data_IF_139145768463
#
_entry.id   IF_139145768463
#
_cell.length_a   1.000
_cell.length_b   1.000
_cell.length_c   1.000
_cell.angle_alpha   90.00
_cell.angle_beta   90.00
_cell.angle_gamma   90.00
#
_symmetry.space_group_name_H-M   'P 1'
#
loop_
_entity.id
_entity.type
_entity.pdbx_description
1 polymer ?
#
# COMPACT_ATOMS: atom_id res chain seq x y z
N UNK A 1 -13.28 10.63 12.79
CA UNK A 1 -12.47 10.68 11.51
C UNK A 1 -12.73 9.49 10.37
N UNK A 2 -13.11 9.72 9.31
CA UNK A 2 -13.40 9.00 8.43
C UNK A 2 -11.95 8.14 8.16
N UNK A 3 -11.95 6.19 7.97
CA UNK A 3 -11.44 5.64 7.76
C UNK A 3 -11.69 4.75 6.61
N UNK A 4 -10.33 4.51 6.05
CA UNK A 4 -10.12 3.62 4.65
C UNK A 4 -9.84 2.22 4.20
N UNK A 5 -10.19 1.10 4.24
CA UNK A 5 -9.32 -0.10 4.24
C UNK A 5 -8.92 -0.03 2.34
N UNK A 6 -7.80 -0.59 3.59
CA UNK A 6 -6.43 -0.74 2.05
C UNK A 6 -6.23 -1.89 1.67
N UNK A 7 -6.44 -2.20 0.50
CA UNK A 7 -6.26 -3.06 -0.05
C UNK A 7 -4.73 -3.81 -0.65
N UNK A 8 -3.96 -4.88 -0.55
CA UNK A 8 -2.89 -5.41 -1.15
C UNK A 8 -2.36 -4.64 -2.26
N UNK A 9 -3.42 -4.52 -3.43
CA UNK A 9 -2.87 -3.80 -4.59
C UNK A 9 -2.39 -2.19 -4.26
N UNK A 10 -2.55 -1.75 -3.00
CA UNK A 10 -2.21 -0.15 -3.11
C UNK A 10 -1.06 -0.23 -2.16
N UNK A 11 -1.15 -0.93 -1.11
CA UNK A 11 -0.03 -1.08 -0.64
C UNK A 11 1.48 -1.53 -1.39
N UNK A 12 1.46 -2.73 -2.28
CA UNK A 12 2.12 -3.25 -3.00
C UNK A 12 2.58 -2.79 -4.42
N UNK A 13 1.80 -1.89 -4.76
CA UNK A 13 2.45 -0.44 -5.51
C UNK A 13 2.80 0.35 -5.31
N UNK A 14 2.78 0.79 -3.95
CA UNK A 14 3.10 1.86 -2.88
C UNK A 14 4.71 1.89 -2.84
N UNK A 15 4.80 0.48 -2.82
CA UNK A 15 6.30 -0.15 -1.93
C UNK A 15 6.95 -0.34 -3.01
N UNK A 16 6.61 -1.25 -4.31
CA UNK A 16 7.38 -1.90 -5.32
C UNK A 16 7.41 -0.79 -6.36
N UNK A 17 9.14 -0.47 -6.25
CA UNK A 17 9.00 1.19 -7.69
C UNK A 17 8.97 0.68 -8.71
N UNK A 18 8.80 -0.71 -9.29
CA UNK A 18 8.89 -1.35 -10.56
C UNK A 18 7.44 -1.26 -11.11
N UNK A 19 6.49 -1.31 -9.68
CA UNK A 19 4.83 -1.79 -10.35
C UNK A 19 5.04 -0.30 -11.53
N UNK A 20 3.81 -0.73 -12.54
CA UNK A 20 3.37 0.06 -13.23
C UNK A 20 2.38 1.49 -12.46
N UNK A 21 1.71 1.07 -11.36
CA UNK A 21 0.96 2.26 -10.40
C UNK A 21 1.54 2.82 -9.14
N UNK A 22 2.71 2.37 -9.71
CA UNK A 22 4.08 2.66 -8.07
C UNK A 22 3.73 4.67 -7.89
N UNK A 23 3.52 5.45 -8.88
CA UNK A 23 3.03 6.69 -9.08
C UNK A 23 2.18 7.28 -8.59
N UNK A 24 1.16 6.45 -8.94
CA UNK A 24 -0.71 6.83 -8.22
C UNK A 24 -0.53 6.34 -6.97
N UNK A 25 0.23 5.06 -6.85
CA UNK A 25 0.11 4.54 -5.17
C UNK A 25 0.46 5.28 -4.02
N UNK A 26 1.82 5.81 -4.37
CA UNK A 26 2.38 6.70 -3.52
C UNK A 26 1.96 7.44 -2.82
N UNK A 27 1.06 8.68 -3.63
CA UNK A 27 0.39 9.67 -3.53
C UNK A 27 -0.41 9.20 -2.50
N UNK A 28 -0.65 8.12 -2.33
CA UNK A 28 -2.20 7.45 -1.00
C UNK A 28 -1.58 7.76 0.45
N UNK A 29 -0.41 6.76 0.20
CA UNK A 29 0.51 6.38 1.65
C UNK A 29 0.81 7.55 2.63
N UNK A 30 0.88 8.68 0.89
CA UNK A 30 1.71 10.08 1.37
C UNK A 30 0.53 10.81 2.52
N UNK A 31 -0.59 10.92 1.55
CA UNK A 31 -2.03 11.07 2.21
C UNK A 31 -2.45 11.32 3.42
N UNK A 32 -2.60 9.64 3.96
CA UNK A 32 -2.18 8.50 5.00
C UNK A 32 -1.36 9.26 5.70
N UNK A 33 -0.05 9.31 5.78
CA UNK A 33 1.08 9.44 6.60
C UNK A 33 0.40 11.43 7.00
N UNK A 34 0.55 12.02 6.78
CA UNK A 34 0.44 13.42 6.60
C UNK A 34 -1.35 14.14 6.98
N UNK A 35 -2.04 12.91 7.25
CA UNK A 35 -3.56 13.09 7.30
C UNK A 35 -4.29 13.88 6.66
N UNK A 36 -4.33 13.91 5.51
CA UNK A 36 -4.81 15.10 4.14
C UNK A 36 -6.04 13.38 4.07
N UNK A 37 -5.69 12.96 3.68
CA UNK A 37 -6.84 11.43 3.76
C UNK A 37 -7.08 10.75 4.87
N UNK A 38 -7.99 10.07 4.74
CA UNK A 38 -8.76 9.01 5.69
C UNK A 38 -7.54 8.10 6.50
N UNK A 39 -7.64 7.92 7.96
CA UNK A 39 -6.95 7.00 8.46
C UNK A 39 -6.89 5.64 7.80
N UNK A 40 -5.70 4.64 7.37
CA UNK A 40 -5.71 3.59 6.40
C UNK A 40 -6.13 2.34 8.11
N UNK A 41 -6.81 1.52 7.16
CA UNK A 41 -7.41 0.16 8.02
C UNK A 41 -6.71 -0.77 7.03
N UNK A 42 -5.78 -1.64 7.94
CA UNK A 42 -5.06 -2.22 7.26
C UNK A 42 -5.48 -3.95 7.59
N UNK A 43 -5.78 -5.19 7.31
CA UNK A 43 -6.71 -6.11 7.88
C UNK A 43 -5.36 -7.23 7.69
N UNK A 44 -5.28 -8.06 8.55
CA UNK A 44 -4.10 -8.80 8.83
C UNK A 44 -3.66 -10.14 7.84
N UNK A 45 -4.53 -10.32 6.54
CA UNK A 45 -4.33 -11.19 5.53
C UNK A 45 -3.63 -10.56 4.19
N UNK A 46 -4.15 -9.15 4.35
CA UNK A 46 -4.02 -7.75 3.29
C UNK A 46 -2.19 -7.84 3.54
N UNK A 47 -2.01 -7.58 5.49
CA UNK A 47 -0.64 -7.18 5.72
C UNK A 47 0.55 -8.31 4.59
N UNK A 48 0.06 -9.49 5.32
CA UNK A 48 0.58 -11.08 4.77
C UNK A 48 0.71 -10.89 3.29
N UNK A 49 -0.14 -10.68 2.68
CA UNK A 49 -0.45 -10.60 0.87
C UNK A 49 0.92 -9.85 0.37
N UNK A 50 0.35 -8.42 0.95
CA UNK A 50 1.63 -7.45 0.74
C UNK A 50 2.79 -8.07 0.36
N UNK A 51 3.48 -8.35 2.14
CA UNK A 51 4.80 -8.88 2.14
C UNK A 51 4.73 -9.95 1.79
N UNK A 52 4.05 -10.73 1.37
CA UNK A 52 4.40 -12.08 0.24
C UNK A 52 5.00 -11.91 -0.52
N UNK A 53 4.19 -10.71 -1.57
CA UNK A 53 4.02 -10.35 -3.41
C UNK A 53 5.64 -9.55 -2.85
N UNK A 54 5.98 -8.71 -1.84
CA UNK A 54 6.65 -8.02 -2.12
C UNK A 54 8.25 -8.69 -1.57
N UNK A 55 8.13 -9.92 -0.97
CA UNK A 55 9.60 -10.99 -1.22
C UNK A 55 9.54 -11.69 -2.23
N UNK A 56 8.35 -12.01 -3.02
CA UNK A 56 8.32 -12.30 -4.63
C UNK A 56 8.95 -11.61 -5.53
N UNK A 57 8.56 -10.59 -5.47
CA UNK A 57 8.77 -9.42 -6.93
C UNK A 57 10.30 -8.66 -6.84
N UNK A 58 10.26 -8.29 -5.27
CA UNK A 58 11.59 -7.51 -4.91
C UNK A 58 12.59 -8.29 -4.24
N UNK A 59 12.96 -9.45 -4.42
CA UNK A 59 13.75 -10.36 -3.59
C UNK A 59 14.57 -10.68 -4.86
N UNK A 60 14.93 -10.25 -6.00
CA UNK A 60 15.61 -10.14 -7.06
C UNK A 60 15.92 -8.94 -8.11
#
# INVERSE_FOLDING_TARGET
MPRALIDTSVLFAAAYRRDGMHTEARPILQGIDDASLPEAVVLDYVLAETLNGLTTHAGH
#
